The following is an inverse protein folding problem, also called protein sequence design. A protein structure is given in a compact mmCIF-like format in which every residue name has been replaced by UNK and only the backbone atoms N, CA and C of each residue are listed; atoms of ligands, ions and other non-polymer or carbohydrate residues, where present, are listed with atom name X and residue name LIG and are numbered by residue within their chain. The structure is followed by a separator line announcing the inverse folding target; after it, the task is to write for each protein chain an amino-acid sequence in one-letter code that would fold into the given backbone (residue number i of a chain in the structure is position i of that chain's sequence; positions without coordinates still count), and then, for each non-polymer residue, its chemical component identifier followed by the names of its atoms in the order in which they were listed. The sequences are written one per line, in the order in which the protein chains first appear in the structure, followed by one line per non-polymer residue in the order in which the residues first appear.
data_IF_482008789306
#
_entry.id   IF_482008789306
#
_cell.length_a   1.000
_cell.length_b   1.000
_cell.length_c   1.000
_cell.angle_alpha   90.00
_cell.angle_beta   90.00
_cell.angle_gamma   90.00
#
_symmetry.space_group_name_H-M   'P 1'
#
loop_
_entity.id
_entity.type
_entity.pdbx_description
1 polymer ?
#
# COMPACT_ATOMS: atom_id res chain seq x y z
N UNK A 1 9.03 -3.20 -1.77
CA UNK A 1 9.38 -4.38 -1.55
C UNK A 1 7.96 -5.02 -1.75
N UNK A 2 6.75 -4.81 -1.14
CA UNK A 2 5.79 -5.30 -0.89
C UNK A 2 4.24 -4.63 -2.36
N UNK A 3 4.93 -3.03 -2.20
CA UNK A 3 4.19 -2.64 -3.84
C UNK A 3 4.30 -2.91 -4.84
N UNK A 4 5.51 -3.40 -4.97
CA UNK A 4 6.51 -3.80 -6.51
C UNK A 4 5.84 -5.22 -6.72
N UNK A 5 5.35 -6.24 -5.70
CA UNK A 5 5.65 -7.29 -5.76
C UNK A 5 4.13 -7.89 -5.57
N UNK A 6 2.72 -8.25 -6.85
CA UNK A 6 1.88 -8.32 -6.83
C UNK A 6 1.34 -10.00 -6.20
N UNK A 7 2.14 -10.65 -6.62
CA UNK A 7 2.18 -12.51 -5.87
C UNK A 7 1.76 -12.07 -4.51
N UNK A 8 3.01 -11.49 -4.02
CA UNK A 8 3.49 -11.40 -2.35
C UNK A 8 1.97 -10.60 -1.69
N UNK A 9 1.40 -9.72 -2.44
CA UNK A 9 -0.10 -9.05 -1.48
C UNK A 9 -1.18 -9.62 -1.91
N UNK A 10 -1.47 -10.54 -3.21
CA UNK A 10 -2.05 -11.62 -3.29
C UNK A 10 -1.97 -12.81 -2.24
N UNK A 11 -1.14 -13.74 -1.89
CA UNK A 11 -0.44 -14.22 -1.01
C UNK A 11 -1.10 -14.18 0.63
N UNK A 12 -1.09 -12.59 0.68
CA UNK A 12 -1.51 -12.30 2.17
C UNK A 12 -2.94 -12.30 2.21
N UNK A 13 -3.61 -11.91 1.02
CA UNK A 13 -5.12 -11.17 0.81
C UNK A 13 -5.29 -12.54 1.06
N UNK A 14 -5.37 -13.65 0.73
CA UNK A 14 -5.45 -15.16 0.63
C UNK A 14 -5.39 -15.31 2.00
N UNK A 15 -4.69 -15.18 2.36
CA UNK A 15 -4.64 -15.49 4.28
C UNK A 15 -5.47 -14.48 5.16
N UNK A 16 -5.99 -13.49 4.44
CA UNK A 16 -7.34 -12.69 5.71
C UNK A 16 -8.54 -12.71 4.62
N UNK A 17 -8.69 -13.92 3.94
CA UNK A 17 -10.12 -13.67 3.16
C UNK A 17 -11.43 -14.49 4.43
N UNK A 18 -10.65 -15.23 5.34
CA UNK A 18 -11.36 -15.53 7.02
C UNK A 18 -12.22 -14.51 7.70
N UNK A 19 -11.21 -13.02 7.07
CA UNK A 19 -11.55 -11.92 7.78
C UNK A 19 -12.16 -11.09 7.51
N UNK A 20 -12.83 -11.42 6.25
CA UNK A 20 -13.48 -10.72 5.24
C UNK A 20 -12.38 -9.83 3.98
N UNK A 21 -11.57 -10.01 4.34
CA UNK A 21 -10.79 -9.38 2.93
C UNK A 21 -10.59 -9.87 1.36
N UNK A 22 -11.16 -9.75 0.37
CA UNK A 22 -11.27 -10.21 -0.92
C UNK A 22 -11.00 -9.18 -1.45
N UNK A 23 -8.92 -9.95 -2.49
CA UNK A 23 -8.33 -8.99 -3.37
C UNK A 23 -9.14 -9.01 -4.79
N UNK A 24 -9.28 -8.16 -5.14
CA UNK A 24 -9.12 -7.95 -7.15
C UNK A 24 -7.57 -8.42 -8.14
N UNK A 25 -7.67 -9.46 -7.84
CA UNK A 25 -6.74 -9.97 -8.90
C UNK A 25 -5.93 -9.13 -9.64
N UNK A 26 -6.73 -8.02 -11.04
CA UNK A 26 -6.60 -7.64 -11.74
C UNK A 26 -6.17 -6.06 -11.54
N UNK A 27 -6.77 -5.21 -10.22
CA UNK A 27 -6.72 -4.09 -9.63
C UNK A 27 -5.30 -4.29 -8.66
N UNK A 28 -4.97 -5.57 -8.04
CA UNK A 28 -3.72 -6.12 -7.75
C UNK A 28 -2.21 -6.05 -8.60
N UNK A 29 -2.47 -6.49 -9.90
CA UNK A 29 -1.81 -6.59 -10.97
C UNK A 29 -1.05 -5.48 -11.48
N UNK A 30 -2.31 -4.45 -11.31
CA UNK A 30 -1.98 -3.16 -12.46
C UNK A 30 -1.26 -2.19 -11.11
N UNK A 31 -1.13 -2.28 -9.90
CA UNK A 31 -1.07 -1.67 -9.24
C UNK A 31 0.35 -1.78 -8.36
N UNK A 32 1.63 -1.42 -9.82
CA UNK A 32 3.11 -1.08 -9.44
C UNK A 32 3.39 0.57 -8.83
N UNK A 33 4.04 1.04 -8.27
CA UNK A 33 4.61 2.17 -7.86
C UNK A 33 3.61 3.10 -8.17
N UNK A 34 2.43 2.72 -8.61
CA UNK A 34 0.91 3.26 -8.07
C UNK A 34 0.15 3.05 -6.85
N UNK A 35 -0.49 4.38 -6.08
CA UNK A 35 -1.57 4.13 -5.55
C UNK A 35 -2.70 3.91 -5.62
N UNK A 36 -3.45 2.75 -5.15
CA UNK A 36 -4.82 2.37 -5.41
C UNK A 36 -5.11 1.18 -4.46
N UNK A 37 -6.72 1.13 -4.19
CA UNK A 37 -7.48 0.13 -3.82
C UNK A 37 -7.58 -1.63 -4.44
N UNK A 38 -6.85 -2.55 -3.95
CA UNK A 38 -6.69 -3.58 -4.39
C UNK A 38 -7.97 -4.79 -3.61
N UNK A 39 -8.87 -4.16 -2.90
CA UNK A 39 -10.08 -4.82 -2.38
C UNK A 39 -10.97 -4.76 -3.38
N UNK A 40 -11.93 -5.83 -3.71
CA UNK A 40 -13.31 -6.05 -4.35
C UNK A 40 -13.98 -5.01 -3.42
N UNK A 41 -15.22 -4.46 -4.43
CA UNK A 41 -15.74 -4.24 -3.71
C UNK A 41 -17.20 -4.53 -2.52
N UNK A 42 -17.25 -5.93 -2.77
CA UNK A 42 -17.83 -6.88 -1.64
C UNK A 42 -17.11 -6.80 -0.64
N UNK A 43 -15.84 -6.78 -0.26
CA UNK A 43 -14.79 -6.93 0.55
C UNK A 43 -15.55 -6.03 2.11
N UNK A 44 -15.91 -6.62 3.13
CA UNK A 44 -15.65 -5.88 4.33
C UNK A 44 -14.53 -5.26 4.78
N UNK A 45 -13.72 -5.30 3.93
CA UNK A 45 -12.21 -5.03 4.33
C UNK A 45 -11.58 -4.05 3.32
N UNK A 46 -11.05 -2.69 3.58
CA UNK A 46 -10.63 -2.57 2.36
C UNK A 46 -8.62 -2.76 2.08
N UNK A 47 -8.20 -3.03 1.20
CA UNK A 47 -6.56 -3.11 0.85
C UNK A 47 -6.33 -1.93 0.29
N UNK A 48 -5.48 -1.14 0.34
CA UNK A 48 -4.58 0.04 -0.66
C UNK A 48 -3.01 -0.58 -0.92
N UNK A 49 -2.88 -0.03 -1.87
CA UNK A 49 -1.25 0.07 -2.18
C UNK A 49 -1.03 1.10 -1.93
N UNK A 50 0.35 1.54 -1.31
CA UNK A 50 0.37 3.09 -0.87
C UNK A 50 2.22 3.12 -1.67
N UNK A 51 2.67 3.52 -2.35
CA UNK A 51 4.27 3.67 -3.00
C UNK A 51 4.79 4.59 -1.60
N UNK A 52 6.03 4.06 -0.80
CA UNK A 52 6.65 4.46 -0.36
C UNK A 52 7.57 5.42 -0.59
N UNK A 53 7.45 7.19 -0.84
CA UNK A 53 8.35 7.91 -0.80
C UNK A 53 9.07 8.52 0.13
N UNK A 54 10.20 7.71 0.16
CA UNK A 54 10.93 7.59 1.18
C UNK A 54 11.84 8.76 1.41
N UNK A 55 12.34 9.42 0.12
CA UNK A 55 13.61 10.26 -0.23
C UNK A 55 12.50 11.54 -0.07
N UNK A 56 11.20 11.89 -0.48
CA UNK A 56 10.38 12.96 0.06
C UNK A 56 10.26 13.24 1.93
N UNK A 57 9.67 11.73 2.02
CA UNK A 57 9.91 11.83 3.95
C UNK A 57 11.19 11.95 4.33
N UNK A 58 12.51 12.02 4.31
CA UNK A 58 13.17 12.16 4.59
C UNK A 58 13.69 13.62 4.08
N UNK A 59 13.80 13.84 3.48
CA UNK A 59 13.53 15.39 2.53
C UNK A 59 12.57 16.44 3.84
N UNK A 60 11.66 16.06 4.21
CA UNK A 60 10.74 16.42 4.94
C UNK A 60 10.87 16.58 6.16
N UNK A 61 11.38 15.75 6.62
CA UNK A 61 11.98 15.36 7.93
C UNK A 61 12.63 16.24 8.26
N UNK A 62 14.26 16.08 7.33
CA UNK A 62 15.36 17.30 7.68
C UNK A 62 14.56 18.59 7.69
N UNK A 63 13.82 19.37 7.03
CA UNK A 63 13.07 20.42 6.70
C UNK A 63 12.64 20.57 8.22
N UNK A 64 11.62 19.85 9.10
CA UNK A 64 11.10 19.95 10.55
C UNK A 64 11.96 19.66 11.55
N UNK A 65 13.00 18.86 11.35
CA UNK A 65 14.14 19.22 12.13
C UNK A 65 15.00 20.78 12.08
N UNK A 66 15.09 21.04 10.99
CA UNK A 66 15.69 22.52 11.13
C UNK A 66 15.02 23.45 11.75
N UNK A 67 13.74 23.06 11.28
CA UNK A 67 12.84 24.68 11.82
C UNK A 67 12.54 24.68 13.03
N UNK A 68 12.66 23.09 13.75
CA UNK A 68 12.21 23.37 14.91
C UNK A 68 13.48 23.42 15.95
N UNK A 69 14.61 24.23 15.17
CA UNK A 69 15.45 24.46 16.01
C UNK A 69 16.13 26.45 15.66
N UNK A 70 14.89 26.82 15.08
CA UNK A 70 14.65 28.06 14.82
C UNK A 70 14.33 28.99 16.32
#
# INVERSE_FOLDING_TARGET
MSANTPYVRQRVCEGLEWFGLHCDIDRNAALIDHEGLISRDDSSLHAFVIPSEEGLMIAHQALLCWCANL
#
